data_IF_640918370567
#
_entry.id   IF_640918370567
#
_cell.length_a   1.000
_cell.length_b   1.000
_cell.length_c   1.000
_cell.angle_alpha   90.00
_cell.angle_beta   90.00
_cell.angle_gamma   90.00
#
_symmetry.space_group_name_H-M   'P 1'
#
loop_
_entity.id
_entity.type
_entity.pdbx_description
1 polymer ?
#
# COMPACT_ATOMS: atom_id res chain seq x y z
N UNK A 1 -17.79 1.68 18.35
CA UNK A 1 -18.62 2.50 18.16
C UNK A 1 -19.44 2.91 19.61
N UNK A 2 -18.68 2.70 21.24
CA UNK A 2 -19.69 3.25 22.48
C UNK A 2 -19.11 4.61 22.86
N UNK A 3 -17.74 5.39 22.19
CA UNK A 3 -17.32 6.21 22.26
C UNK A 3 -17.61 8.05 21.60
N UNK A 4 -18.77 7.77 20.33
CA UNK A 4 -19.26 9.02 20.05
C UNK A 4 -20.80 8.66 20.11
N UNK A 5 -21.77 7.22 20.59
CA UNK A 5 -23.18 8.09 20.25
C UNK A 5 -23.93 8.01 19.13
N UNK A 6 -23.68 7.17 18.02
CA UNK A 6 -24.38 6.89 17.04
C UNK A 6 -24.46 5.83 16.16
N UNK A 7 -25.55 4.78 16.54
CA UNK A 7 -25.55 3.73 15.60
C UNK A 7 -25.88 4.15 14.74
N UNK A 8 -24.95 4.18 13.28
CA UNK A 8 -25.50 4.41 12.05
C UNK A 8 -27.02 3.01 11.73
N UNK A 9 -27.83 3.85 11.88
CA UNK A 9 -29.33 3.23 11.18
C UNK A 9 -28.89 3.22 10.31
N UNK A 10 -29.95 1.65 9.59
CA UNK A 10 -29.77 0.25 8.62
C UNK A 10 -29.79 1.66 7.62
N UNK A 11 -30.58 2.57 7.38
CA UNK A 11 -30.91 3.82 6.32
C UNK A 11 -29.31 4.90 6.27
N UNK A 12 -28.62 4.64 7.55
CA UNK A 12 -27.73 5.44 7.29
C UNK A 12 -26.05 4.47 6.49
N UNK A 13 -26.30 3.52 6.56
CA UNK A 13 -25.53 2.40 6.37
C UNK A 13 -25.90 2.11 4.55
N UNK A 14 -26.73 1.60 4.30
CA UNK A 14 -27.59 2.09 2.79
C UNK A 14 -26.90 3.05 2.12
N UNK A 15 -26.83 4.40 2.81
CA UNK A 15 -26.38 5.76 2.10
C UNK A 15 -24.93 5.36 2.13
N UNK A 16 -24.31 5.08 3.15
CA UNK A 16 -22.96 4.96 3.34
C UNK A 16 -22.57 3.49 1.88
N UNK A 17 -23.02 2.60 2.06
CA UNK A 17 -22.58 1.10 0.95
C UNK A 17 -22.75 2.28 -0.42
N UNK A 18 -24.23 2.74 -0.76
CA UNK A 18 -24.09 3.76 -1.90
C UNK A 18 -22.94 4.42 -2.12
N UNK A 19 -22.71 5.68 -1.63
CA UNK A 19 -21.26 6.29 -2.05
C UNK A 19 -20.25 5.79 -2.19
N UNK A 20 -19.89 4.19 -1.13
CA UNK A 20 -18.55 3.86 -1.24
C UNK A 20 -18.96 2.97 -3.29
N UNK A 21 -19.94 2.15 -3.31
CA UNK A 21 -20.27 2.05 -4.29
C UNK A 21 -19.72 2.68 -5.31
N UNK A 22 -20.25 3.58 -5.64
CA UNK A 22 -19.98 4.88 -6.53
C UNK A 22 -18.85 5.41 -6.80
N UNK A 23 -18.32 5.55 -5.52
CA UNK A 23 -16.95 5.87 -5.35
C UNK A 23 -15.79 4.47 -6.30
N UNK A 24 -16.24 3.54 -6.02
CA UNK A 24 -15.53 2.09 -6.20
C UNK A 24 -16.01 1.95 -7.93
N UNK A 25 -17.30 2.04 -8.58
CA UNK A 25 -17.52 2.35 -9.64
C UNK A 25 -16.79 3.26 -10.19
N UNK A 26 -16.83 4.58 -10.00
CA UNK A 26 -16.36 5.57 -10.60
C UNK A 26 -14.77 5.34 -10.87
N UNK A 27 -14.27 4.69 -9.70
CA UNK A 27 -12.57 4.64 -9.69
C UNK A 27 -12.38 3.62 -10.31
N UNK A 28 -12.82 2.59 -9.94
CA UNK A 28 -13.00 1.00 -10.96
C UNK A 28 -13.23 0.83 -11.93
N UNK A 29 -13.89 1.47 -12.78
CA UNK A 29 -14.36 2.00 -13.92
C UNK A 29 -13.28 2.35 -14.92
N UNK A 30 -12.84 3.64 -14.27
CA UNK A 30 -11.49 3.83 -14.78
C UNK A 30 -10.11 3.22 -14.93
N UNK A 31 -9.95 2.62 -14.00
CA UNK A 31 -8.99 1.47 -14.07
C UNK A 31 -9.39 0.39 -14.99
N UNK A 32 -10.61 -0.04 -15.21
CA UNK A 32 -11.04 -1.15 -16.32
C UNK A 32 -11.18 -0.65 -17.93
N UNK A 33 -11.62 0.61 -17.31
CA UNK A 33 -11.69 1.68 -18.64
C UNK A 33 -10.11 1.57 -19.45
N UNK A 34 -9.39 2.40 -18.63
CA UNK A 34 -8.14 2.52 -19.17
C UNK A 34 -7.06 1.22 -19.73
N UNK A 35 -7.41 0.29 -19.56
CA UNK A 35 -7.21 -0.96 -19.53
C UNK A 35 -7.90 -1.84 -21.21
N UNK A 36 -8.86 -1.47 -21.29
CA UNK A 36 -9.69 -1.86 -22.65
C UNK A 36 -9.49 -1.01 -23.73
N UNK A 37 -9.66 0.40 -23.20
CA UNK A 37 -8.93 1.13 -24.29
C UNK A 37 -7.50 1.22 -24.92
N UNK A 38 -6.25 1.14 -24.05
CA UNK A 38 -5.39 0.61 -23.97
C UNK A 38 -4.96 -0.84 -25.21
N UNK A 39 -5.91 -1.67 -24.62
CA UNK A 39 -5.77 -3.06 -25.47
C UNK A 39 -6.37 -3.36 -27.21
N UNK A 40 -7.15 -2.19 -27.43
CA UNK A 40 -7.50 -1.64 -28.69
C UNK A 40 -6.20 -0.42 -29.52
N UNK A 41 -5.24 -0.20 -28.86
CA UNK A 41 -4.05 0.52 -29.15
C UNK A 41 -3.23 -0.67 -29.30
N UNK A 42 -2.72 -1.28 -30.50
CA UNK A 42 -1.97 -2.54 -30.27
C UNK A 42 -0.41 -1.44 -29.66
N UNK A 43 0.30 -2.15 -29.31
CA UNK A 43 1.56 -1.90 -29.17
C UNK A 43 2.07 -1.19 -27.90
N UNK A 44 2.59 -2.16 -27.07
CA UNK A 44 2.94 -1.33 -25.54
C UNK A 44 3.10 -2.09 -24.17
N UNK A 45 3.02 -3.51 -23.58
CA UNK A 45 3.20 -3.93 -22.83
C UNK A 45 3.93 -3.69 -22.28
N UNK A 46 5.68 -3.42 -22.23
CA UNK A 46 6.51 -2.47 -21.96
C UNK A 46 6.59 -1.08 -21.28
N UNK A 47 5.22 -0.35 -22.56
CA UNK A 47 5.09 0.91 -22.00
C UNK A 47 4.55 1.23 -21.15
N UNK A 48 3.11 -0.01 -20.90
CA UNK A 48 2.48 0.08 -19.61
C UNK A 48 2.78 -0.52 -18.18
N UNK A 49 3.61 -1.41 -18.48
CA UNK A 49 4.24 -1.83 -17.04
C UNK A 49 5.64 -1.18 -16.68
N UNK A 50 5.85 -0.21 -17.97
CA UNK A 50 7.07 1.23 -17.59
C UNK A 50 5.84 2.55 -16.15
N UNK A 51 4.67 2.68 -17.09
CA UNK A 51 3.85 3.44 -16.59
C UNK A 51 3.34 3.08 -15.11
N UNK A 52 2.96 1.90 -14.74
CA UNK A 52 2.74 1.33 -13.87
C UNK A 52 3.66 1.01 -12.87
N UNK A 53 4.87 0.96 -13.39
CA UNK A 53 5.82 1.05 -12.14
C UNK A 53 6.29 2.27 -12.19
N UNK A 54 6.05 3.52 -12.70
CA UNK A 54 5.73 4.86 -12.19
C UNK A 54 5.31 5.73 -11.51
N UNK A 55 3.71 5.26 -11.84
CA UNK A 55 2.58 5.56 -11.00
C UNK A 55 2.76 4.92 -9.35
N UNK A 56 3.34 3.58 -9.48
CA UNK A 56 3.91 2.92 -8.07
C UNK A 56 5.10 3.31 -7.38
N UNK A 57 6.02 3.31 -7.93
CA UNK A 57 6.94 4.57 -7.43
C UNK A 57 6.68 5.91 -6.81
N UNK A 58 5.93 6.60 -7.56
CA UNK A 58 5.09 7.68 -7.11
C UNK A 58 4.27 7.54 -5.64
N UNK A 59 3.46 6.82 -5.53
CA UNK A 59 2.70 6.65 -5.08
C UNK A 59 3.02 6.11 -3.46
N UNK A 60 4.22 5.08 -3.66
CA UNK A 60 5.62 4.65 -2.88
C UNK A 60 5.82 5.85 -1.40
N UNK A 61 6.47 6.73 -2.89
CA UNK A 61 6.97 8.10 -2.39
C UNK A 61 5.82 8.97 -1.42
N UNK A 62 4.91 9.32 -1.93
CA UNK A 62 3.30 9.94 -0.97
C UNK A 62 3.10 8.61 0.08
N UNK A 63 3.86 7.53 0.12
CA UNK A 63 3.34 6.71 1.20
C UNK A 63 4.26 7.02 2.41
N UNK A 64 5.12 7.36 2.40
CA UNK A 64 6.69 7.29 2.57
C UNK A 64 6.52 8.64 3.70
N UNK A 65 6.24 9.71 2.71
CA UNK A 65 5.80 10.89 3.34
C UNK A 65 5.04 10.85 4.41
N UNK A 66 3.81 10.45 4.44
CA UNK A 66 2.65 10.17 5.00
C UNK A 66 3.00 9.23 6.66
N UNK A 67 4.14 8.45 6.54
CA UNK A 67 4.75 7.97 7.76
C UNK A 67 5.92 8.50 8.12
N UNK A 68 6.56 9.61 7.77
CA UNK A 68 7.55 10.73 8.75
C UNK A 68 6.12 11.32 9.09
N UNK A 69 5.31 11.96 8.31
CA UNK A 69 4.32 12.99 9.17
C UNK A 69 4.04 12.18 10.55
N UNK A 70 3.40 11.14 10.19
CA UNK A 70 3.01 10.11 11.30
C UNK A 70 4.31 10.20 12.58
N UNK A 71 5.43 9.87 12.10
CA UNK A 71 6.33 9.95 13.08
C UNK A 71 6.75 10.92 13.75
N UNK A 72 6.77 12.11 13.06
CA UNK A 72 6.33 13.73 13.90
C UNK A 72 5.88 14.08 14.84
N UNK A 73 4.36 13.86 14.51
CA UNK A 73 3.23 13.78 15.27
C UNK A 73 3.17 12.74 16.22
N UNK A 74 3.62 11.70 16.36
CA UNK A 74 3.40 10.80 17.48
C UNK A 74 4.74 10.79 18.44
N UNK A 75 5.53 11.60 17.76
CA UNK A 75 6.62 11.45 18.55
C UNK A 75 6.79 12.32 19.46
N UNK A 76 7.19 12.31 21.04
CA UNK A 76 6.59 13.41 22.16
C UNK A 76 8.60 14.05 22.36
N UNK A 77 9.76 13.29 21.92
CA UNK A 77 10.70 13.96 22.14
C UNK A 77 11.47 14.18 20.84
N UNK A 78 12.33 15.48 21.13
CA UNK A 78 13.16 15.68 20.01
C UNK A 78 13.71 15.25 20.02
N UNK A 79 14.27 14.81 18.55
CA UNK A 79 15.47 13.84 17.66
C UNK A 79 17.20 14.41 18.08
N UNK A 80 17.18 14.22 19.32
CA UNK A 80 18.63 14.52 19.75
C UNK A 80 19.68 13.41 19.31
N UNK A 81 19.92 12.33 19.22
CA UNK A 81 20.47 11.48 19.19
C UNK A 81 21.19 11.13 17.24
N UNK A 82 19.94 10.89 17.00
CA UNK A 82 19.69 10.66 15.04
C UNK A 82 19.26 11.58 14.77
N UNK A 83 19.59 12.24 13.45
CA UNK A 83 19.02 13.05 12.49
C UNK A 83 17.47 12.31 12.43
N UNK A 84 16.79 13.25 12.05
CA UNK A 84 15.88 13.08 11.44
C UNK A 84 15.29 12.45 10.39
N UNK A 85 14.19 11.10 10.10
CA UNK A 85 14.32 10.50 8.85
C UNK A 85 13.66 11.47 7.90
N UNK A 86 14.48 11.19 6.44
CA UNK A 86 14.06 11.92 5.37
C UNK A 86 13.31 10.57 4.76
N UNK A 87 12.98 11.36 3.47
CA UNK A 87 12.19 10.55 2.38
C UNK A 87 13.35 9.32 1.49
N UNK A 88 14.55 10.12 1.52
CA UNK A 88 15.69 9.48 0.50
C UNK A 88 16.05 7.83 1.69
N UNK A 89 16.09 8.39 3.28
CA UNK A 89 16.09 6.84 3.76
C UNK A 89 15.76 6.26 4.20
N UNK A 90 14.39 6.36 3.81
CA UNK A 90 13.59 5.37 3.86
C UNK A 90 13.35 4.61 2.57
N UNK A 91 13.48 5.59 1.69
CA UNK A 91 13.57 4.88 -0.58
C UNK A 91 15.46 3.65 0.22
N UNK A 92 16.81 4.18 0.40
CA UNK A 92 17.58 3.86 0.69
C UNK A 92 17.54 2.64 1.61
N UNK A 93 16.78 2.57 2.39
CA UNK A 93 16.27 1.37 3.35
C UNK A 93 15.79 0.16 2.82
N UNK A 94 14.77 0.22 1.87
CA UNK A 94 13.71 -0.27 0.66
C UNK A 94 14.84 -0.84 0.00
N UNK A 95 15.48 -0.44 -0.93
CA UNK A 95 16.36 -0.66 -1.74
C UNK A 95 17.67 -1.83 -1.39
N UNK A 96 18.00 -1.26 0.26
CA UNK A 96 18.90 -2.52 0.97
C UNK A 96 17.79 -3.84 1.53
N UNK A 97 16.79 -3.72 1.73
CA UNK A 97 15.89 -4.52 2.20
C UNK A 97 15.44 -5.56 0.81
N UNK A 98 15.14 -4.95 -0.34
CA UNK A 98 15.03 -5.59 -1.61
C UNK A 98 16.52 -6.43 -1.39
N UNK A 99 17.94 -6.19 -1.82
CA UNK A 99 18.48 -6.73 -1.88
C UNK A 99 19.21 -7.94 -1.09
N UNK A 100 18.69 -7.39 0.19
CA UNK A 100 18.58 -8.69 1.59
C UNK A 100 17.99 -9.85 0.80
N UNK A 101 16.51 -9.48 0.27
CA UNK A 101 15.93 -10.94 0.23
C UNK A 101 16.13 -11.27 -1.07
N UNK A 102 17.07 -11.17 -1.98
CA UNK A 102 17.20 -11.90 -3.01
C UNK A 102 18.60 -12.22 -2.89
N UNK A 103 19.36 -11.90 -1.93
CA UNK A 103 20.74 -12.41 -1.45
C UNK A 103 20.59 -13.99 -0.13
N UNK A 104 18.85 -13.68 0.18
CA UNK A 104 18.68 -15.31 0.96
C UNK A 104 18.60 -16.73 0.58
N UNK A 105 19.01 -17.28 0.41
CA UNK A 105 19.10 -18.71 -0.19
C UNK A 105 17.90 -18.73 0.45
N UNK A 106 16.56 -19.57 -0.14
CA UNK A 106 15.58 -20.24 0.53
C UNK A 106 15.41 -21.27 1.24
N UNK A 107 15.65 -21.16 2.60
CA UNK A 107 15.99 -21.92 3.48
C UNK A 107 14.77 -22.11 4.27
N UNK A 108 14.33 -23.12 3.59
CA UNK A 108 13.09 -23.95 3.73
C UNK A 108 12.14 -24.01 4.69
N UNK A 109 10.55 -23.56 4.15
CA UNK A 109 9.52 -23.77 4.60
C UNK A 109 9.42 -25.34 5.30
N UNK A 110 10.25 -25.75 6.25
CA UNK A 110 10.09 -26.94 7.07
C UNK A 110 9.46 -26.62 7.98
N UNK A 111 7.91 -26.71 7.70
CA UNK A 111 7.11 -26.71 8.99
C UNK A 111 7.32 -27.78 10.06
N UNK A 112 7.69 -27.60 11.00
CA UNK A 112 7.99 -28.66 12.15
C UNK A 112 6.95 -29.16 11.78
N UNK A 113 6.42 -30.59 11.76
CA UNK A 113 5.36 -31.73 11.16
C UNK A 113 4.14 -31.91 12.24
N UNK A 114 3.76 -32.05 11.70
CA UNK A 114 2.19 -32.99 12.01
C UNK A 114 2.85 -34.39 12.64
N UNK A 115 2.76 -34.50 13.70
CA UNK A 115 3.35 -36.29 14.24
C UNK A 115 3.33 -35.92 15.10
N UNK A 116 2.94 -36.84 16.45
CA UNK A 116 2.26 -38.12 16.71
C UNK A 116 1.14 -38.03 18.39
N UNK A 117 0.17 -38.04 18.57
CA UNK A 117 -0.13 -39.87 18.73
C UNK A 117 0.06 -39.59 20.11
N UNK A 118 -0.90 -39.42 21.19
CA UNK A 118 -1.50 -40.13 22.35
C UNK A 118 -2.46 -39.56 22.99
#
# INVERSE_FOLDING_TARGET
>A
AELYGGRPGALGMLRLVRHVLSHLAVTGGMAAGDTLVQELVGSGIAARLSARLGEGVVNGLLTARLGLAAIAVTRPLPFTALPAPRVADVAAGLMKKAQEDEARPQLGSRRPGKAEGE
#
